data_IF_133635996909
#
_entry.id   IF_133635996909
#
_cell.length_a   1.000
_cell.length_b   1.000
_cell.length_c   1.000
_cell.angle_alpha   90.00
_cell.angle_beta   90.00
_cell.angle_gamma   90.00
#
_symmetry.space_group_name_H-M   'P 1'
#
loop_
_entity.id
_entity.type
_entity.pdbx_description
1 polymer ?
#
# COMPACT_ATOMS: atom_id res chain seq x y z
N UNK A 1 -5.21 -12.45 2.44
CA UNK A 1 -6.26 -11.74 2.53
C UNK A 1 -6.73 -13.08 3.98
N UNK A 2 -6.93 -13.49 3.92
CA UNK A 2 -7.26 -14.74 5.03
C UNK A 2 -7.20 -13.72 6.22
N UNK A 3 -6.27 -12.98 7.25
CA UNK A 3 -6.35 -12.29 8.12
C UNK A 3 -7.59 -11.85 8.26
N UNK A 4 -7.61 -10.71 7.08
CA UNK A 4 -8.57 -10.16 7.04
C UNK A 4 -10.26 -10.61 6.66
N UNK A 5 -10.41 -11.85 6.21
CA UNK A 5 -11.54 -12.72 6.32
C UNK A 5 -12.38 -12.92 7.61
N UNK A 6 -11.01 -13.36 8.10
CA UNK A 6 -11.21 -14.05 9.33
C UNK A 6 -11.58 -12.80 10.65
N UNK A 7 -11.19 -11.81 10.11
CA UNK A 7 -12.07 -10.55 11.10
C UNK A 7 -13.45 -9.90 10.98
N UNK A 8 -13.39 -10.87 9.82
CA UNK A 8 -15.03 -10.47 8.99
C UNK A 8 -15.30 -9.33 8.25
N UNK A 9 -13.92 -8.78 7.52
CA UNK A 9 -13.89 -7.76 6.56
C UNK A 9 -14.36 -8.20 4.95
N UNK A 10 -15.20 -7.10 4.43
CA UNK A 10 -15.19 -7.76 3.38
C UNK A 10 -14.49 -7.35 2.16
N UNK A 11 -14.18 -7.93 0.96
CA UNK A 11 -13.16 -7.74 0.07
C UNK A 11 -13.46 -5.80 -0.38
N UNK A 12 -14.87 -5.29 -0.54
CA UNK A 12 -15.04 -3.71 -0.66
C UNK A 12 -13.91 -3.12 0.23
N UNK A 13 -14.15 -3.71 1.38
CA UNK A 13 -13.45 -3.21 2.47
C UNK A 13 -11.81 -2.74 2.59
N UNK A 14 -10.98 -3.67 1.86
CA UNK A 14 -9.58 -3.89 2.18
C UNK A 14 -9.21 -3.82 0.45
N UNK A 15 -9.87 -3.89 -0.81
CA UNK A 15 -9.14 -4.02 -2.20
C UNK A 15 -8.46 -2.74 -2.21
N UNK A 16 -8.76 -2.01 -2.12
CA UNK A 16 -8.26 -0.60 -2.27
C UNK A 16 -6.96 -0.45 -1.93
N UNK A 17 -6.74 -1.00 -0.42
CA UNK A 17 -4.89 -0.51 -0.05
C UNK A 17 -4.46 -2.12 0.12
N UNK A 18 -4.88 -2.67 -0.70
CA UNK A 18 -3.93 -4.43 -1.02
C UNK A 18 -2.97 -4.07 -2.27
N UNK A 19 -2.27 -3.82 -2.41
CA UNK A 19 -1.03 -3.18 -3.50
C UNK A 19 -0.04 -4.38 -4.09
N UNK A 20 -0.13 -5.25 -3.02
CA UNK A 20 1.21 -6.21 -3.12
C UNK A 20 0.94 -6.85 -4.52
N UNK A 21 0.14 -7.15 -5.10
CA UNK A 21 -0.05 -8.22 -6.20
C UNK A 21 0.46 -7.13 -7.68
N UNK A 22 0.35 -5.32 -7.24
CA UNK A 22 1.07 -4.91 -8.52
C UNK A 22 2.72 -4.37 -8.12
N UNK A 23 2.86 -3.89 -6.85
CA UNK A 23 3.79 -3.75 -6.53
C UNK A 23 5.28 -4.37 -5.79
N UNK A 24 4.27 -5.62 -5.26
CA UNK A 24 4.98 -6.49 -4.38
C UNK A 24 5.09 -6.36 -2.99
N UNK A 25 6.33 -7.13 -2.45
CA UNK A 25 5.88 -6.65 -0.77
C UNK A 25 6.99 -5.23 -0.23
N UNK A 26 7.03 -4.44 -0.10
CA UNK A 26 7.66 -3.28 0.26
C UNK A 26 8.31 -3.29 1.88
N UNK A 27 8.05 -4.31 2.29
CA UNK A 27 7.97 -4.29 3.92
C UNK A 27 7.44 -3.36 4.95
N UNK A 28 8.49 -2.40 5.42
CA UNK A 28 7.58 -1.71 6.20
C UNK A 28 6.28 -0.59 5.51
N UNK A 29 6.99 -0.61 4.58
CA UNK A 29 5.96 0.55 3.34
C UNK A 29 4.87 0.14 3.43
N UNK A 30 4.82 -1.26 3.57
CA UNK A 30 3.26 -1.77 2.40
C UNK A 30 2.46 -1.29 3.37
N UNK A 31 2.10 -1.24 4.78
CA UNK A 31 0.69 -0.60 5.13
C UNK A 31 0.58 0.92 4.94
N UNK A 32 2.09 1.82 5.02
CA UNK A 32 1.87 3.14 4.80
C UNK A 32 1.37 3.09 3.06
N UNK A 33 2.08 2.81 2.36
CA UNK A 33 1.00 2.56 0.72
C UNK A 33 0.15 2.59 0.53
N UNK A 34 -0.51 1.56 1.40
CA UNK A 34 -1.57 1.17 1.58
C UNK A 34 -3.02 1.84 1.93
N UNK A 35 -2.35 2.59 3.00
CA UNK A 35 -3.00 3.72 3.63
C UNK A 35 -3.09 4.77 2.41
N UNK A 36 -1.91 4.95 1.83
CA UNK A 36 -2.23 5.98 0.62
C UNK A 36 -2.85 5.85 -0.35
N UNK A 37 -3.28 4.80 -0.90
CA UNK A 37 -4.37 4.42 -1.77
C UNK A 37 -5.51 4.61 -1.28
N UNK A 38 -6.20 4.13 -0.19
CA UNK A 38 -7.00 4.25 1.12
C UNK A 38 -7.10 5.76 1.05
N UNK A 39 -6.78 6.95 1.34
CA UNK A 39 -6.91 8.33 1.43
C UNK A 39 -6.89 8.84 0.25
N UNK A 40 -6.50 8.12 -1.20
CA UNK A 40 -6.28 8.53 -2.34
C UNK A 40 -7.76 9.19 -2.55
N UNK A 41 -8.72 7.89 -2.23
CA UNK A 41 -10.50 7.71 -2.52
C UNK A 41 -11.13 7.97 -1.83
N UNK A 42 -10.91 8.36 -0.20
CA UNK A 42 -11.51 7.99 0.66
C UNK A 42 -12.59 9.55 1.01
N UNK A 43 -13.88 9.51 1.40
CA UNK A 43 -14.32 10.67 1.79
C UNK A 43 -14.68 11.07 2.97
N UNK A 44 -14.71 12.77 3.37
CA UNK A 44 -15.07 12.82 4.78
C UNK A 44 -15.82 12.31 5.63
N UNK A 45 -15.73 11.83 7.02
CA UNK A 45 -16.46 10.97 7.63
C UNK A 45 -15.97 9.16 7.35
N UNK A 46 -15.37 9.08 6.50
CA UNK A 46 -15.02 7.61 6.91
C UNK A 46 -13.64 6.98 8.02
N UNK A 47 -14.23 5.86 8.22
CA UNK A 47 -13.40 5.30 9.09
C UNK A 47 -12.81 4.44 8.86
N UNK A 48 -11.12 4.50 8.94
CA UNK A 48 -9.75 3.69 8.57
C UNK A 48 -9.13 2.80 9.75
N UNK A 49 -9.33 1.52 9.16
CA UNK A 49 -8.62 0.88 10.23
C UNK A 49 -7.25 0.55 9.24
N UNK A 50 -5.60 0.95 9.77
CA UNK A 50 -4.59 0.57 9.13
C UNK A 50 -4.14 -0.74 10.41
N UNK A 51 -3.72 -2.27 9.68
CA UNK A 51 -2.69 -2.35 10.95
C UNK A 51 -1.54 -3.11 10.08
N UNK A 52 -0.35 -2.97 10.69
CA UNK A 52 1.17 -3.32 10.45
C UNK A 52 1.32 -4.28 11.11
N UNK A 53 2.16 -5.67 10.43
CA UNK A 53 3.07 -6.34 11.23
C UNK A 53 4.63 -6.22 10.88
N UNK A 54 5.34 -6.55 12.00
CA UNK A 54 6.50 -7.15 12.09
C UNK A 54 7.03 -8.10 12.31
N UNK A 55 8.38 -9.10 11.36
CA UNK A 55 8.80 -10.20 11.82
C UNK A 55 9.50 -10.12 13.37
N UNK A 56 9.01 -11.07 13.89
CA UNK A 56 10.03 -11.25 15.64
C UNK A 56 9.03 -11.92 16.55
N UNK A 57 8.36 -10.97 16.52
CA UNK A 57 6.92 -10.17 16.12
C UNK A 57 5.83 -9.48 16.97
N UNK A 58 5.46 -8.52 16.10
CA UNK A 58 5.00 -7.17 16.39
C UNK A 58 4.27 -6.36 15.33
N UNK A 59 2.93 -5.72 15.76
CA UNK A 59 2.05 -5.30 15.19
C UNK A 59 1.46 -3.92 15.54
N UNK A 60 0.99 -2.93 14.95
CA UNK A 60 0.76 -2.06 15.34
C UNK A 60 -0.78 -1.13 14.49
N UNK A 61 -1.54 -0.73 15.18
CA UNK A 61 -2.72 -0.40 15.00
C UNK A 61 -3.15 0.78 14.89
N UNK A 62 -3.91 1.44 14.16
CA UNK A 62 -4.14 2.78 14.11
C UNK A 62 -5.89 2.67 13.32
N UNK A 63 -6.56 3.56 14.37
CA UNK A 63 -8.30 4.10 13.93
C UNK A 63 -7.96 5.39 13.19
N UNK A 64 -8.47 5.41 12.27
CA UNK A 64 -8.51 7.21 11.61
C UNK A 64 -9.50 7.82 11.27
N UNK A 65 -9.75 8.73 11.28
CA UNK A 65 -11.25 8.99 10.79
C UNK A 65 -10.51 10.22 9.82
N UNK A 66 -11.04 10.01 8.21
CA UNK A 66 -11.29 11.37 7.48
C UNK A 66 -11.98 12.75 7.73
N UNK A 67 -10.96 13.42 7.50
CA UNK A 67 -11.76 14.76 8.00
C UNK A 67 -12.18 15.33 6.80
N UNK A 68 -13.00 16.36 6.66
CA UNK A 68 -13.17 17.30 5.67
C UNK A 68 -12.27 17.91 4.90
N UNK A 69 -11.21 18.24 5.51
CA UNK A 69 -9.63 18.66 4.92
C UNK A 69 -10.00 17.84 4.01
N UNK A 70 -9.62 16.27 3.78
CA UNK A 70 -9.49 15.21 2.98
C UNK A 70 -9.80 16.00 1.18
N UNK A 71 -10.53 16.91 1.00
CA UNK A 71 -10.73 17.14 -0.19
C UNK A 71 -10.07 18.07 -0.79
N UNK A 72 -9.60 18.92 0.19
CA UNK A 72 -8.47 19.96 0.18
C UNK A 72 -7.18 19.80 -0.29
N UNK A 73 -6.76 18.62 0.05
CA UNK A 73 -5.12 18.43 0.30
C UNK A 73 -4.95 16.79 -0.94
N UNK A 74 -5.98 16.10 -1.06
CA UNK A 74 -6.13 14.58 -2.01
C UNK A 74 -5.06 15.20 -3.41
N UNK A 75 -5.69 16.63 -3.81
CA UNK A 75 -5.16 16.39 -5.20
C UNK A 75 -4.00 17.35 -5.69
N UNK A 76 -3.27 17.32 -3.37
CA UNK A 76 -2.14 18.26 -3.83
C UNK A 76 -1.09 17.42 -4.54
N UNK A 77 -0.94 16.29 -4.46
CA UNK A 77 -0.16 15.24 -5.40
C UNK A 77 -0.73 14.59 -5.61
N UNK A 78 0.55 13.34 -6.77
CA UNK A 78 -0.17 12.66 -7.58
C UNK A 78 -0.42 11.19 -6.68
N UNK A 79 -1.50 10.74 -6.91
CA UNK A 79 -1.93 9.42 -6.42
C UNK A 79 -1.36 8.49 -6.36
N UNK A 80 -1.37 7.20 -5.26
CA UNK A 80 -0.91 6.18 -5.46
C UNK A 80 -0.85 5.66 -6.50
N UNK A 81 -2.03 5.66 -7.26
CA UNK A 81 -2.44 4.72 -8.89
C UNK A 81 -1.28 5.69 -9.84
N UNK A 82 -1.08 6.76 -9.68
CA UNK A 82 -0.63 7.75 -11.09
C UNK A 82 1.07 7.16 -10.34
N UNK A 83 1.82 6.53 -9.82
CA UNK A 83 2.97 6.67 -9.37
C UNK A 83 3.36 5.05 -10.18
N UNK A 84 2.26 4.08 -9.99
CA UNK A 84 2.19 2.93 -9.81
C UNK A 84 2.13 2.67 -11.47
N UNK A 85 1.33 3.44 -12.25
CA UNK A 85 0.97 3.56 -13.42
C UNK A 85 1.99 3.68 -14.14
N UNK A 86 3.00 4.54 -13.47
CA UNK A 86 4.83 5.56 -14.33
C UNK A 86 5.45 4.35 -13.94
N UNK A 87 5.53 3.79 -14.20
CA UNK A 87 6.01 1.84 -14.54
C UNK A 87 7.07 2.04 -15.54
N UNK A 88 8.58 1.48 -15.68
CA UNK A 88 8.99 0.66 -16.96
C UNK A 88 9.27 -0.52 -16.62
N UNK A 89 8.95 -1.23 -17.49
CA UNK A 89 8.94 -2.69 -17.45
C UNK A 89 10.50 -3.12 -17.89
N UNK A 90 11.01 -3.96 -16.99
CA UNK A 90 12.03 -4.46 -17.31
C UNK A 90 11.93 -6.07 -17.98
N UNK A 91 12.92 -6.38 -17.81
CA UNK A 91 13.49 -7.66 -17.98
C UNK A 91 13.94 -8.61 -17.17
N UNK A 92 14.41 -9.69 -16.52
CA UNK A 92 15.17 -9.98 -15.56
C UNK A 92 16.68 -9.90 -15.86
N UNK A 93 17.28 -10.02 -16.70
CA UNK A 93 18.91 -9.55 -16.94
C UNK A 93 18.96 -8.05 -16.64
N UNK A 94 18.25 -7.28 -16.96
CA UNK A 94 17.93 -5.95 -16.28
C UNK A 94 17.74 -5.77 -14.78
N UNK A 95 17.09 -6.82 -14.67
CA UNK A 95 16.89 -6.71 -12.94
C UNK A 95 17.52 -7.20 -11.75
N UNK A 96 18.29 -8.47 -12.84
CA UNK A 96 19.76 -8.92 -11.69
C UNK A 96 20.61 -7.89 -11.95
N UNK A 97 20.96 -7.56 -12.93
CA UNK A 97 22.08 -6.46 -13.10
C UNK A 97 21.80 -5.53 -11.91
N UNK A 98 21.18 -4.71 -12.20
CA UNK A 98 20.46 -3.52 -11.23
C UNK A 98 20.32 -3.73 -9.75
N UNK A 99 19.86 -4.74 -9.45
CA UNK A 99 19.90 -5.42 -8.31
C UNK A 99 21.30 -5.89 -7.82
N UNK A 100 22.35 -6.22 -8.61
CA UNK A 100 23.28 -6.43 -7.92
C UNK A 100 23.48 -7.67 -7.75
N UNK A 101 23.41 -8.45 -8.50
CA UNK A 101 22.51 -10.16 -8.11
C UNK A 101 23.81 -11.37 -9.01
N UNK A 102 24.75 -10.24 -9.80
CA UNK A 102 25.35 -11.27 -10.55
C UNK A 102 26.69 -11.70 -10.05
N UNK A 103 27.01 -13.24 -10.17
CA UNK A 103 28.04 -13.27 -9.44
C UNK A 103 29.23 -12.60 -10.20
N UNK A 104 30.09 -12.13 -9.87
CA UNK A 104 31.31 -11.48 -10.61
C UNK A 104 32.57 -12.31 -9.44
N UNK A 105 33.11 -13.20 -10.73
CA UNK A 105 34.15 -14.15 -10.11
C UNK A 105 35.64 -13.50 -10.15
#
# INVERSE_FOLDING_TARGET
TRALEQLGFTKEQWQTGLLVREIGNTYAGAAMIGLTAVLDVAAPGDRILMVSYGSGAGSDGFDLMATDKITEVQTRAPSTRSYIERRVQIDYAQYVRMRRKLATH
#
